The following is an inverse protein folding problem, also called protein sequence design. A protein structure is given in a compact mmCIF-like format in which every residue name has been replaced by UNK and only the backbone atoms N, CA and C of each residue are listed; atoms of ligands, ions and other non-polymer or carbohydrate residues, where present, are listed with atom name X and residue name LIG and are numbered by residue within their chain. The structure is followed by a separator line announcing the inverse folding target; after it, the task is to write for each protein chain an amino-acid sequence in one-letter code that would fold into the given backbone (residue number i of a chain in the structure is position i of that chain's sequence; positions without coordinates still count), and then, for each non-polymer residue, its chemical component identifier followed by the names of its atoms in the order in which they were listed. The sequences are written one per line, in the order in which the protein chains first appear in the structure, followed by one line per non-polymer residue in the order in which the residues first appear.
data_IF_558358994521
#
_entry.id   IF_558358994521
#
_cell.length_a   1.000
_cell.length_b   1.000
_cell.length_c   1.000
_cell.angle_alpha   90.00
_cell.angle_beta   90.00
_cell.angle_gamma   90.00
#
_symmetry.space_group_name_H-M   'P 1'
#
loop_
_entity.id
_entity.type
_entity.pdbx_description
1 polymer ?
#
# COMPACT_ATOMS: atom_id res chain seq x y z
N UNK A 1 -21.82 -16.82 19.80
CA UNK A 1 -19.98 -16.88 19.91
C UNK A 1 -18.91 -16.37 19.07
N UNK A 2 -18.35 -15.63 19.83
CA UNK A 2 -17.44 -14.28 18.85
C UNK A 2 -16.30 -15.78 18.46
N UNK A 3 -16.07 -15.63 16.91
CA UNK A 3 -14.99 -16.15 16.24
C UNK A 3 -14.03 -15.36 15.81
N UNK A 4 -13.85 -13.77 15.62
CA UNK A 4 -13.17 -13.04 15.23
C UNK A 4 -13.48 -11.36 15.71
N UNK A 5 -12.31 -11.06 16.04
CA UNK A 5 -12.30 -9.06 16.41
C UNK A 5 -11.00 -9.05 15.91
N UNK A 6 -11.55 -8.19 14.78
CA UNK A 6 -10.68 -7.16 13.98
C UNK A 6 -10.78 -5.60 14.45
N UNK A 7 -9.47 -5.45 15.39
CA UNK A 7 -9.03 -4.21 15.88
C UNK A 7 -8.56 -3.27 14.86
N UNK A 8 -8.00 -2.10 15.10
CA UNK A 8 -7.08 -1.40 14.41
C UNK A 8 -5.96 -0.53 15.53
N UNK A 9 -5.20 -0.32 16.01
CA UNK A 9 -4.26 -0.25 17.11
C UNK A 9 -3.10 0.34 16.73
N UNK A 10 -2.34 1.55 17.12
CA UNK A 10 -1.37 2.11 16.47
C UNK A 10 0.01 1.60 17.95
N UNK A 11 0.85 1.21 17.47
CA UNK A 11 2.22 0.76 18.31
C UNK A 11 2.44 2.00 18.97
N UNK A 12 2.45 1.70 20.19
CA UNK A 12 2.71 2.83 21.76
C UNK A 12 4.65 2.66 21.65
N UNK A 13 4.66 3.45 22.59
CA UNK A 13 5.98 3.28 23.52
C UNK A 13 6.28 1.58 23.48
N UNK A 14 8.06 1.37 23.53
CA UNK A 14 8.09 -0.08 23.27
C UNK A 14 7.91 -0.73 22.86
N UNK A 15 7.55 -0.42 21.73
CA UNK A 15 6.93 -1.32 20.83
C UNK A 15 5.43 -2.25 20.91
N UNK A 16 5.04 -2.08 22.30
CA UNK A 16 3.17 -2.46 22.61
C UNK A 16 2.26 -1.88 21.93
N UNK A 17 1.45 -3.01 21.82
CA UNK A 17 0.06 -2.75 21.30
C UNK A 17 -1.04 -3.21 22.35
N UNK A 18 -1.58 -2.81 22.83
CA UNK A 18 -3.21 -3.00 23.76
C UNK A 18 -4.00 -3.08 22.70
N UNK A 19 -5.19 -4.44 23.22
CA UNK A 19 -5.45 -5.22 22.61
C UNK A 19 -6.98 -5.47 23.58
N UNK A 20 -8.32 -4.66 23.79
CA UNK A 20 -9.44 -4.76 24.17
C UNK A 20 -10.74 -5.43 23.94
N UNK A 21 -10.77 -6.57 24.30
CA UNK A 21 -11.66 -7.59 24.17
C UNK A 21 -12.69 -8.26 25.51
N UNK A 22 -13.67 -7.34 25.22
CA UNK A 22 -14.73 -7.90 26.38
C UNK A 22 -15.41 -9.03 26.44
N UNK A 23 -15.75 -9.42 25.53
CA UNK A 23 -16.21 -10.43 24.89
C UNK A 23 -15.56 -11.90 24.84
N UNK A 24 -14.23 -12.18 25.29
CA UNK A 24 -13.39 -12.99 25.82
C UNK A 24 -12.90 -13.36 27.19
N UNK A 25 -13.53 -14.40 27.43
CA UNK A 25 -13.91 -15.43 28.61
C UNK A 25 -12.22 -15.14 29.32
N UNK A 26 -12.03 -15.01 30.40
CA UNK A 26 -10.22 -15.51 31.10
C UNK A 26 -10.04 -16.85 30.89
N UNK A 27 -8.60 -17.29 29.97
CA UNK A 27 -8.53 -18.54 30.06
C UNK A 27 -8.91 -18.74 28.39
N UNK A 28 -9.60 -18.06 27.90
CA UNK A 28 -9.39 -18.30 25.98
C UNK A 28 -8.18 -18.52 25.31
N UNK A 29 -8.30 -19.47 25.03
CA UNK A 29 -6.94 -19.17 23.82
C UNK A 29 -7.10 -18.72 22.55
N UNK A 30 -6.57 -17.55 22.29
CA UNK A 30 -6.77 -16.67 21.10
C UNK A 30 -5.11 -16.99 20.33
N UNK A 31 -5.58 -16.77 18.79
CA UNK A 31 -4.52 -16.41 17.69
C UNK A 31 -4.17 -14.71 17.45
N UNK A 32 -3.29 -14.07 17.47
CA UNK A 32 -3.32 -12.75 17.08
C UNK A 32 -2.30 -12.78 15.78
N UNK A 33 -3.17 -11.93 14.77
CA UNK A 33 -3.20 -11.55 13.74
C UNK A 33 -2.42 -10.22 13.65
N UNK A 34 -1.05 -10.13 13.48
CA UNK A 34 -1.05 -8.22 12.91
C UNK A 34 -0.31 -7.86 11.58
N UNK A 35 -1.53 -7.29 11.15
CA UNK A 35 -1.47 -6.79 9.79
C UNK A 35 -0.83 -5.04 10.29
N UNK A 36 0.60 -5.17 9.51
CA UNK A 36 1.22 -3.47 9.50
C UNK A 36 0.56 -3.10 8.07
N UNK A 37 0.03 -2.24 8.03
CA UNK A 37 0.16 -1.27 6.96
C UNK A 37 1.14 -0.59 6.02
N UNK A 38 1.04 -1.09 4.97
CA UNK A 38 2.12 -0.50 4.59
C UNK A 38 1.43 0.41 3.38
N UNK A 39 2.47 1.62 3.41
CA UNK A 39 2.18 2.83 2.52
C UNK A 39 1.85 2.51 0.91
N UNK A 40 0.34 2.72 0.53
CA UNK A 40 0.23 2.17 -0.58
C UNK A 40 1.06 3.07 -1.34
N UNK A 41 2.09 2.41 -2.09
CA UNK A 41 3.20 3.14 -3.41
C UNK A 41 2.76 4.37 -3.64
N UNK A 42 1.12 4.20 -4.53
CA UNK A 42 0.93 5.86 -5.79
C UNK A 42 0.45 6.88 -4.68
N UNK A 43 -0.06 6.01 -3.47
CA UNK A 43 -0.49 7.24 -2.23
C UNK A 43 0.70 7.84 -2.18
N UNK A 44 2.05 7.38 -1.41
CA UNK A 44 3.29 7.72 -0.92
C UNK A 44 3.91 8.70 -2.60
N UNK A 45 3.61 8.03 -3.78
CA UNK A 45 4.11 8.56 -4.79
C UNK A 45 3.43 10.10 -5.02
N UNK A 46 2.02 9.88 -5.12
CA UNK A 46 0.94 11.06 -5.02
C UNK A 46 0.99 11.43 -4.02
N UNK A 47 1.44 11.63 -2.70
CA UNK A 47 1.35 12.35 -1.37
C UNK A 47 2.04 14.26 -1.67
N UNK A 48 2.71 14.31 -2.88
CA UNK A 48 3.50 15.78 -3.37
C UNK A 48 2.91 15.55 -4.65
N UNK A 49 2.67 16.95 -4.40
CA UNK A 49 1.85 17.76 -5.55
C UNK A 49 2.84 17.66 -6.78
N UNK A 50 4.13 18.11 -6.45
CA UNK A 50 5.00 18.04 -7.68
C UNK A 50 4.98 16.93 -8.91
N UNK A 51 4.89 15.22 -8.10
CA UNK A 51 4.58 13.94 -8.62
C UNK A 51 2.99 14.44 -8.97
N UNK A 52 2.08 14.64 -8.12
CA UNK A 52 0.99 14.40 -9.19
C UNK A 52 1.22 15.23 -10.30
N UNK A 53 1.24 16.34 -10.39
CA UNK A 53 1.07 17.37 -11.52
C UNK A 53 2.50 16.29 -12.69
N UNK A 54 3.11 16.11 -12.24
CA UNK A 54 4.26 14.82 -13.30
C UNK A 54 3.03 13.83 -13.73
N UNK A 55 2.29 13.13 -12.93
CA UNK A 55 1.92 12.31 -13.36
C UNK A 55 0.81 12.96 -14.40
N UNK A 56 -0.14 13.85 -13.72
CA UNK A 56 -1.46 14.43 -14.92
C UNK A 56 -0.98 14.79 -16.33
N UNK A 57 0.13 15.60 -16.38
CA UNK A 57 0.97 15.48 -17.37
C UNK A 57 1.12 15.19 -18.18
N UNK A 58 2.39 13.65 -17.58
CA UNK A 58 2.25 12.18 -18.28
C UNK A 58 1.16 11.78 -19.07
N UNK A 59 -0.13 11.46 -18.42
CA UNK A 59 -1.13 11.53 -19.04
C UNK A 59 -1.92 12.07 -20.00
N UNK A 60 -2.36 13.68 -19.61
CA UNK A 60 -2.12 14.77 -21.06
C UNK A 60 -1.59 14.29 -22.07
N UNK A 61 -0.09 13.85 -22.10
CA UNK A 61 0.39 13.93 -23.56
C UNK A 61 0.22 12.80 -23.86
N UNK A 62 0.18 11.55 -23.36
CA UNK A 62 -0.44 10.51 -24.01
C UNK A 62 -1.78 10.50 -24.98
N UNK A 63 -2.38 11.22 -24.09
CA UNK A 63 -3.86 11.51 -24.82
C UNK A 63 -4.07 12.34 -25.70
N UNK A 64 -3.16 13.50 -25.77
CA UNK A 64 -2.06 14.10 -27.45
C UNK A 64 -1.95 13.82 -28.41
N UNK A 65 -1.49 12.55 -27.76
CA UNK A 65 -0.10 11.90 -28.43
C UNK A 65 1.52 12.25 -28.56
N UNK A 66 1.60 13.12 -27.61
CA UNK A 66 2.69 13.99 -27.60
C UNK A 66 3.86 12.75 -26.78
N UNK A 67 5.12 13.21 -27.54
CA UNK A 67 6.12 12.61 -26.24
C UNK A 67 5.56 10.81 -25.62
N UNK A 68 4.88 10.13 -27.09
CA UNK A 68 5.00 8.46 -26.69
C UNK A 68 5.67 8.00 -27.53
N UNK A 69 6.93 7.01 -26.59
CA UNK A 69 7.16 5.89 -27.57
C UNK A 69 6.73 4.61 -27.14
N UNK A 70 6.94 4.33 -28.42
CA UNK A 70 6.14 2.80 -28.32
C UNK A 70 7.23 1.70 -28.84
N UNK A 71 7.32 0.36 -27.46
CA UNK A 71 8.64 -0.10 -27.69
C UNK A 71 7.29 -1.42 -27.20
N UNK A 72 8.04 -2.86 -28.49
CA UNK A 72 7.49 -3.81 -28.10
C UNK A 72 8.16 -4.54 -26.91
N UNK A 73 7.39 -5.72 -26.85
CA UNK A 73 8.22 -6.48 -25.41
C UNK A 73 9.34 -7.15 -25.67
N UNK A 74 9.19 -7.39 -26.76
CA UNK A 74 10.79 -7.70 -27.31
C UNK A 74 11.96 -6.92 -27.38
N UNK A 75 11.93 -6.09 -27.68
CA UNK A 75 12.44 -4.83 -28.49
C UNK A 75 13.12 -3.94 -26.59
N UNK A 76 12.04 -4.27 -25.53
CA UNK A 76 12.62 -3.71 -24.29
C UNK A 76 13.30 -4.72 -23.46
N UNK A 77 13.00 -6.48 -23.64
CA UNK A 77 13.52 -7.33 -23.04
C UNK A 77 15.20 -7.07 -23.17
N UNK A 78 15.35 -7.31 -25.32
CA UNK A 78 16.74 -6.95 -25.23
C UNK A 78 17.62 -5.89 -25.27
N UNK A 79 16.75 -4.84 -24.88
CA UNK A 79 17.41 -3.96 -24.52
C UNK A 79 17.89 -2.91 -23.00
N UNK A 80 16.87 -3.62 -22.13
CA UNK A 80 16.98 -3.35 -21.02
C UNK A 80 16.94 -4.35 -19.91
N UNK A 81 16.63 -5.52 -20.06
CA UNK A 81 17.10 -6.57 -18.86
C UNK A 81 18.21 -6.26 -18.96
N UNK A 82 18.84 -6.60 -17.60
CA UNK A 82 20.05 -6.82 -16.74
C UNK A 82 20.00 -8.43 -16.49
#
# INVERSE_FOLDING_TARGET
MVTAIKQIGTVGKDGKIELYTPELIEGTQVEVILLVDNQDETEYLLSNEKNRKRLLDAISNIEKGESSVTISAEEWHEKYRI
#
